data_IF_643876201690
#
_entry.id   IF_643876201690
#
_cell.length_a   1.000
_cell.length_b   1.000
_cell.length_c   1.000
_cell.angle_alpha   90.00
_cell.angle_beta   90.00
_cell.angle_gamma   90.00
#
_symmetry.space_group_name_H-M   'P 1'
#
loop_
_entity.id
_entity.type
_entity.pdbx_description
1 polymer ?
#
# COMPACT_ATOMS: atom_id res chain seq x y z
N UNK A 1 -10.93 -4.07 21.09
CA UNK A 1 -9.84 -3.38 20.23
C UNK A 1 -10.43 -2.76 18.90
N UNK A 2 -11.20 -3.40 18.35
CA UNK A 2 -11.50 -4.06 17.03
C UNK A 2 -12.15 -2.44 16.67
N UNK A 3 -12.70 -1.26 17.53
CA UNK A 3 -13.31 0.16 17.63
C UNK A 3 -12.66 0.84 17.19
N UNK A 4 -11.21 1.23 17.04
CA UNK A 4 -10.27 1.86 16.93
C UNK A 4 -9.92 1.82 15.51
N UNK A 5 -10.03 0.74 14.83
CA UNK A 5 -9.73 0.49 13.43
C UNK A 5 -10.31 1.06 12.33
N UNK A 6 -11.89 1.11 12.79
CA UNK A 6 -12.64 1.22 12.17
C UNK A 6 -12.85 2.95 11.52
N UNK A 7 -12.59 3.15 10.29
CA UNK A 7 -12.56 4.66 10.17
C UNK A 7 -14.19 5.21 10.62
N UNK A 8 -14.42 6.60 10.79
CA UNK A 8 -15.57 7.13 10.62
C UNK A 8 -15.93 7.66 9.73
N UNK A 9 -15.05 7.67 8.60
CA UNK A 9 -15.88 7.83 7.13
C UNK A 9 -15.09 7.21 6.28
N UNK A 10 -15.32 5.65 6.06
CA UNK A 10 -14.11 5.20 5.13
C UNK A 10 -14.12 5.13 3.86
N UNK A 11 -15.68 5.89 3.20
CA UNK A 11 -15.29 6.74 1.89
C UNK A 11 -14.39 7.87 1.72
N UNK A 12 -14.54 9.03 2.55
CA UNK A 12 -13.50 10.00 2.68
C UNK A 12 -11.72 8.79 2.79
N UNK A 13 -11.97 7.51 4.10
CA UNK A 13 -10.55 7.13 4.24
C UNK A 13 -10.11 6.67 2.70
N UNK A 14 -11.13 5.96 1.62
CA UNK A 14 -10.72 5.06 0.52
C UNK A 14 -10.26 6.58 -0.32
N UNK A 15 -10.38 7.28 -0.64
CA UNK A 15 -10.14 8.82 -1.17
C UNK A 15 -8.78 9.36 -0.70
N UNK A 16 -8.51 9.31 0.47
CA UNK A 16 -7.30 9.99 1.05
C UNK A 16 -6.61 8.35 1.05
N UNK A 17 -6.65 7.45 1.43
CA UNK A 17 -5.67 6.07 0.90
C UNK A 17 -5.22 6.24 -0.59
N UNK A 18 -6.35 6.52 -1.99
CA UNK A 18 -5.92 6.85 -2.65
C UNK A 18 -5.17 7.93 -3.48
N UNK A 19 -5.11 8.65 -2.89
CA UNK A 19 -4.60 10.17 -3.02
C UNK A 19 -3.08 9.91 -2.57
N UNK A 20 -3.12 9.20 -1.68
CA UNK A 20 -1.58 9.27 -0.98
C UNK A 20 -0.64 8.02 -1.34
N UNK A 21 -1.74 6.59 -2.25
CA UNK A 21 -0.61 6.02 -2.95
C UNK A 21 -0.50 6.34 -4.32
N UNK A 22 -1.29 7.03 -4.71
CA UNK A 22 -1.50 7.81 -6.32
C UNK A 22 0.06 8.24 -6.17
N UNK A 23 0.70 9.09 -4.98
CA UNK A 23 1.54 10.00 -4.92
C UNK A 23 2.78 9.15 -4.96
N UNK A 24 2.58 7.96 -4.06
CA UNK A 24 3.72 7.54 -4.34
C UNK A 24 4.04 6.44 -4.99
N UNK A 25 2.81 5.61 -5.86
CA UNK A 25 3.46 5.03 -7.00
C UNK A 25 4.05 5.70 -8.00
N UNK A 26 3.37 7.36 -8.41
CA UNK A 26 3.68 8.18 -9.21
C UNK A 26 4.96 8.26 -8.96
N UNK A 27 5.34 8.63 -7.53
CA UNK A 27 7.16 8.74 -7.42
C UNK A 27 7.95 7.79 -7.95
N UNK A 28 7.48 6.39 -7.77
CA UNK A 28 8.21 5.10 -7.83
C UNK A 28 8.12 4.96 -9.56
N UNK A 29 7.51 5.24 -10.31
CA UNK A 29 7.17 5.26 -11.65
C UNK A 29 7.99 6.46 -12.51
N UNK A 30 8.65 7.37 -12.15
CA UNK A 30 8.67 8.91 -12.46
C UNK A 30 10.00 8.80 -12.10
N UNK A 31 10.68 8.26 -10.63
CA UNK A 31 12.17 8.77 -10.45
C UNK A 31 12.38 7.56 -10.02
N UNK A 32 12.58 6.17 -10.47
CA UNK A 32 12.35 5.02 -10.19
C UNK A 32 13.82 4.31 -9.03
N UNK A 33 14.99 5.28 -9.57
CA UNK A 33 15.96 4.86 -8.82
C UNK A 33 16.13 5.79 -7.64
N UNK A 34 15.45 7.34 -7.71
CA UNK A 34 16.11 8.17 -6.94
C UNK A 34 15.05 7.50 -5.58
N UNK A 35 13.61 7.08 -5.65
CA UNK A 35 12.77 6.33 -4.65
C UNK A 35 13.48 4.99 -4.16
N UNK A 36 13.74 4.23 -5.24
CA UNK A 36 13.65 3.03 -4.94
C UNK A 36 14.91 2.88 -4.04
N UNK A 37 16.23 3.98 -4.03
CA UNK A 37 17.45 3.99 -3.38
C UNK A 37 17.11 4.25 -2.49
N UNK A 38 16.43 5.08 -1.58
CA UNK A 38 15.85 5.20 -0.43
C UNK A 38 14.89 4.72 0.46
N UNK A 39 14.59 3.81 -0.83
CA UNK A 39 13.87 2.28 0.11
C UNK A 39 14.33 1.15 -0.47
N UNK A 40 15.75 1.27 -0.15
CA UNK A 40 16.25 -0.39 0.21
C UNK A 40 15.51 -0.97 -1.78
N UNK A 41 15.11 -0.30 -2.14
CA UNK A 41 14.84 -1.10 -3.49
C UNK A 41 16.39 -0.96 -4.66
N UNK A 42 17.21 -2.03 -5.02
CA UNK A 42 17.80 -2.34 -5.69
C UNK A 42 18.09 -1.84 -7.41
N UNK A 43 16.63 -2.57 -7.81
CA UNK A 43 16.21 -2.75 -9.19
C UNK A 43 15.51 -1.64 -9.75
N UNK A 44 15.50 -1.02 -10.37
CA UNK A 44 14.77 0.52 -10.58
C UNK A 44 13.17 -0.21 -11.38
N UNK A 45 13.64 -1.62 -12.30
CA UNK A 45 12.44 -2.35 -12.53
C UNK A 45 11.35 -2.92 -11.34
N UNK A 46 11.82 -3.06 -9.91
CA UNK A 46 10.78 -3.58 -8.76
C UNK A 46 10.51 -2.10 -8.17
N UNK A 47 11.26 -0.90 -8.54
CA UNK A 47 10.43 0.08 -8.19
C UNK A 47 9.15 0.87 -9.05
N UNK A 48 9.54 0.64 -10.37
CA UNK A 48 8.41 0.49 -11.49
C UNK A 48 7.51 -0.11 -11.43
N UNK A 49 7.17 -1.83 -11.00
CA UNK A 49 6.10 -2.28 -10.60
C UNK A 49 5.46 -1.94 -9.48
N UNK A 50 6.18 -1.60 -8.70
CA UNK A 50 5.81 -1.22 -7.09
C UNK A 50 4.37 -0.02 -7.29
N UNK A 51 5.29 0.95 -8.16
CA UNK A 51 4.52 1.88 -8.43
C UNK A 51 3.51 2.12 -9.59
N UNK A 52 3.23 0.99 -10.32
CA UNK A 52 2.67 0.65 -11.42
C UNK A 52 1.23 0.14 -10.72
N UNK A 53 1.43 -0.86 -9.72
CA UNK A 53 0.05 -1.45 -8.80
C UNK A 53 -0.20 -0.45 -8.07
N UNK A 54 0.34 0.47 -7.45
CA UNK A 54 -0.29 1.69 -6.29
C UNK A 54 -0.82 2.48 -7.73
N UNK A 55 -0.33 3.23 -8.59
CA UNK A 55 -1.59 3.54 -9.57
C UNK A 55 -2.79 3.18 -9.98
N UNK A 56 -2.37 2.33 -10.35
CA UNK A 56 -3.81 1.29 -10.81
C UNK A 56 -4.66 1.15 -9.55
N UNK A 57 -4.18 1.14 -8.26
CA UNK A 57 -5.35 0.61 -6.79
C UNK A 57 -5.44 2.14 -6.99
N UNK A 58 -4.81 3.38 -6.83
CA UNK A 58 -5.30 4.62 -6.94
C UNK A 58 -6.52 5.00 -7.33
N UNK A 59 -6.35 4.35 -8.78
CA UNK A 59 -7.04 5.20 -9.74
C UNK A 59 -8.43 4.51 -9.43
N UNK A 60 -8.60 3.04 -9.03
CA UNK A 60 -9.54 2.32 -9.37
C UNK A 60 -10.23 2.96 -7.76
N UNK A 61 -9.44 3.26 -6.50
CA UNK A 61 -10.04 3.36 -5.40
C UNK A 61 -10.59 5.48 -5.71
N UNK A 62 -10.17 6.16 -6.91
CA UNK A 62 -10.84 7.14 -6.84
C UNK A 62 -11.59 7.39 -7.91
N UNK A 63 -12.00 6.22 -8.82
CA UNK A 63 -13.08 6.11 -9.43
C UNK A 63 -14.63 6.13 -8.79
N UNK A 64 -14.27 5.35 -7.65
CA UNK A 64 -15.48 5.48 -6.65
C UNK A 64 -16.66 4.19 -7.16
N UNK A 65 -16.12 3.49 -8.36
CA UNK A 65 -16.41 2.17 -8.62
C UNK A 65 -16.23 0.73 -8.00
N UNK A 66 -16.79 0.15 -7.04
CA UNK A 66 -16.44 -1.09 -6.41
C UNK A 66 -15.96 -0.52 -5.40
N UNK A 67 -15.38 0.57 -4.97
CA UNK A 67 -14.46 0.62 -3.72
C UNK A 67 -14.02 -0.10 -2.56
N UNK A 68 -14.99 -1.29 -2.19
CA UNK A 68 -14.87 -2.63 -1.67
C UNK A 68 -13.72 -3.68 -2.15
N UNK A 69 -13.97 -3.79 -3.61
CA UNK A 69 -12.94 -4.19 -4.14
C UNK A 69 -11.49 -3.97 -4.37
N UNK A 70 -11.64 -2.48 -4.76
CA UNK A 70 -10.34 -2.09 -4.73
C UNK A 70 -9.53 -1.57 -3.56
N UNK A 71 -10.31 -1.31 -2.28
CA UNK A 71 -9.76 -2.00 -1.52
C UNK A 71 -8.95 -3.47 -0.73
N UNK A 72 -9.92 -4.40 -1.61
CA UNK A 72 -9.24 -5.58 -1.31
C UNK A 72 -8.01 -5.66 -1.77
N UNK A 73 -7.96 -5.46 -3.32
CA UNK A 73 -6.87 -5.36 -4.25
C UNK A 73 -5.23 -4.57 -3.47
N UNK A 74 -5.82 -3.74 -2.98
CA UNK A 74 -4.73 -2.65 -1.53
C UNK A 74 -4.46 -3.62 -1.10
N UNK A 75 -4.92 -4.50 -0.22
CA UNK A 75 -4.46 -5.21 0.77
C UNK A 75 -4.02 -6.44 0.33
N UNK A 76 -4.11 -6.85 -0.70
CA UNK A 76 -3.06 -7.71 -1.49
C UNK A 76 -2.01 -7.04 -1.80
N UNK A 77 -2.26 -6.06 -2.48
CA UNK A 77 -0.27 -5.17 -2.84
C UNK A 77 0.34 -4.88 -2.12
N UNK A 78 -0.13 -4.39 -0.54
CA UNK A 78 0.39 -4.20 0.56
C UNK A 78 0.69 -5.15 1.02
N UNK A 79 0.54 -6.51 1.35
CA UNK A 79 0.89 -7.91 1.88
C UNK A 79 2.04 -8.38 1.38
N UNK A 80 2.01 -8.19 0.14
CA UNK A 80 2.72 -8.33 -0.86
C UNK A 80 4.14 -7.21 -1.38
N UNK A 81 4.15 -6.36 -1.06
CA UNK A 81 5.22 -5.23 -0.63
C UNK A 81 6.05 -5.39 0.30
N UNK A 82 4.85 -5.66 1.36
CA UNK A 82 5.29 -5.84 3.30
C UNK A 82 6.32 -7.26 2.78
N UNK A 83 6.13 -7.91 2.58
CA UNK A 83 6.63 -9.59 1.97
C UNK A 83 7.83 -9.45 1.53
N UNK A 84 7.92 -8.43 0.54
CA UNK A 84 8.74 -8.17 -0.52
C UNK A 84 10.32 -7.40 0.66
N UNK A 85 9.70 -6.40 1.05
CA UNK A 85 10.42 -5.97 2.31
C UNK A 85 11.25 -6.31 3.26
N UNK A 86 9.85 -7.21 4.27
CA UNK A 86 10.85 -8.47 4.80
C UNK A 86 11.74 -9.54 4.37
N UNK A 87 11.56 -9.48 3.00
CA UNK A 87 12.69 -10.47 2.19
C UNK A 87 14.14 -9.70 2.37
N UNK A 88 13.83 -8.50 2.13
CA UNK A 88 14.84 -7.45 2.02
C UNK A 88 15.78 -7.10 3.23
N UNK A 89 14.82 -7.40 4.08
CA UNK A 89 15.35 -7.12 5.98
C UNK A 89 16.12 -8.68 5.87
N UNK A 90 15.89 -9.34 5.63
CA UNK A 90 16.55 -10.87 5.82
C UNK A 90 17.31 -10.91 5.16
N UNK A 91 18.00 -10.48 4.04
CA UNK A 91 19.40 -10.60 2.79
C UNK A 91 20.15 -9.40 3.09
N UNK A 92 19.73 -8.32 3.22
CA UNK A 92 20.56 -7.44 3.34
C UNK A 92 21.38 -6.52 4.59
N UNK A 93 22.03 -6.08 4.43
CA UNK A 93 23.04 -5.67 6.49
C UNK A 93 21.75 -5.05 7.19
N UNK A 94 22.15 -5.53 8.25
CA UNK A 94 21.53 -4.99 9.83
C UNK A 94 21.21 -4.42 9.80
N UNK A 95 19.98 -3.45 8.78
CA UNK A 95 19.22 -2.02 9.35
C UNK A 95 18.36 -2.09 9.51
N UNK A 96 17.23 -1.37 10.84
CA UNK A 96 16.25 -1.61 11.00
C UNK A 96 14.53 -1.59 9.98
N UNK A 97 15.23 -0.53 8.87
CA UNK A 97 14.38 0.18 8.07
C UNK A 97 13.60 -0.52 7.29
N UNK A 98 14.14 -1.89 6.36
CA UNK A 98 13.26 -2.60 5.90
C UNK A 98 12.57 -3.26 6.84
N UNK A 99 12.91 -4.05 7.76
CA UNK A 99 11.88 -4.60 8.57
C UNK A 99 10.58 -3.46 9.72
N UNK A 100 11.11 -2.51 10.07
CA UNK A 100 9.90 -1.38 10.32
C UNK A 100 8.95 -1.25 8.85
N UNK A 101 9.53 -0.62 7.75
CA UNK A 101 8.23 -0.49 6.83
C UNK A 101 7.99 -2.14 6.16
N UNK A 102 8.39 -3.21 6.69
CA UNK A 102 7.21 -4.17 6.25
C UNK A 102 6.43 -4.38 7.59
N UNK A 103 6.80 -4.09 8.39
CA UNK A 103 5.88 -4.22 9.57
C UNK A 103 4.86 -3.25 9.75
N UNK A 104 5.01 -1.77 8.92
CA UNK A 104 4.00 -0.67 8.53
C UNK A 104 3.52 -1.21 8.10
N UNK A 105 3.59 -1.62 6.96
CA UNK A 105 2.90 -2.25 5.61
C UNK A 105 1.84 -3.40 5.65
N UNK A 106 2.58 -4.41 6.74
CA UNK A 106 1.66 -5.64 7.72
C UNK A 106 0.41 -4.77 8.26
N UNK A 107 0.59 -4.03 8.76
CA UNK A 107 -0.24 -3.06 9.86
C UNK A 107 -1.16 -2.38 9.10
N UNK A 108 -0.49 -1.81 7.69
CA UNK A 108 -1.76 -0.85 6.49
C UNK A 108 -3.28 -2.00 5.76
N UNK A 109 -2.16 -3.36 5.61
CA UNK A 109 -2.95 -4.28 5.18
C UNK A 109 -4.03 -4.90 5.98
N UNK A 110 -3.76 -5.18 7.22
CA UNK A 110 -4.85 -5.32 8.36
C UNK A 110 -6.29 -4.01 8.52
N UNK A 111 -5.36 -2.69 8.38
CA UNK A 111 -6.54 -2.06 8.17
C UNK A 111 -7.36 -1.31 7.05
N UNK A 112 -6.82 -1.70 5.33
CA UNK A 112 -7.41 -2.29 4.31
C UNK A 112 -8.32 -3.14 4.26
N UNK A 113 -7.81 -4.24 4.99
CA UNK A 113 -9.19 -5.60 5.58
C UNK A 113 -10.42 -5.11 6.04
N UNK A 114 -10.26 -4.23 7.39
CA UNK A 114 -11.04 -3.81 8.33
C UNK A 114 -11.71 -3.05 7.21
N UNK A 115 -11.08 -2.05 6.59
CA UNK A 115 -12.07 -1.18 5.58
C UNK A 115 -12.96 -2.04 4.52
N UNK A 116 -12.39 -2.72 3.81
CA UNK A 116 -12.98 -3.70 3.46
C UNK A 116 -14.49 -4.24 3.49
N UNK A 117 -14.33 -5.03 5.10
CA UNK A 117 -15.77 -5.35 5.70
C UNK A 117 -16.07 -4.56 6.14
N UNK A 118 -16.22 -3.23 6.13
CA UNK A 118 -17.14 -2.12 6.28
C UNK A 118 -17.65 -1.76 5.21
N UNK A 119 -16.96 -1.43 4.10
CA UNK A 119 -17.78 -1.19 2.86
C UNK A 119 -18.74 -2.38 2.67
N UNK A 120 -18.06 -3.22 2.36
CA UNK A 120 -18.86 -4.86 1.96
C UNK A 120 -20.47 -5.06 2.89
N UNK A 121 -20.48 -4.15 4.23
CA UNK A 121 -21.52 -4.19 4.81
C UNK A 121 -22.85 -3.32 4.47
N UNK A 122 -21.76 -2.28 4.06
CA UNK A 122 -22.82 -1.09 3.56
C UNK A 122 -23.47 -1.06 2.33
N UNK A 123 -22.24 -2.19 1.40
CA UNK A 123 -23.07 -2.19 -0.15
C UNK A 123 -24.50 -3.42 -0.46
#
# INVERSE_FOLDING_TARGET
MLSALTPADPDRMAVAVGAGTAVIGTALLVAPEAVGRRSWIERPAEARILGLVDVVVAAGLLSGRARARWMAARAVATVGTAAFFAGIARRGPATAGPAVLAATLATVAIADVAAVRELARRA
#
